data_IF_256344530644
#
_entry.id   IF_256344530644
#
_cell.length_a   1.000
_cell.length_b   1.000
_cell.length_c   1.000
_cell.angle_alpha   90.00
_cell.angle_beta   90.00
_cell.angle_gamma   90.00
#
_symmetry.space_group_name_H-M   'P 1'
#
loop_
_entity.id
_entity.type
_entity.pdbx_description
1 polymer ?
#
# COMPACT_ATOMS: atom_id res chain seq x y z
N UNK A 1 -10.38 -14.21 -25.13
CA UNK A 1 -8.95 -14.41 -25.24
C UNK A 1 -8.73 -13.65 -24.76
N UNK A 2 -8.21 -13.78 -23.40
CA UNK A 2 -8.24 -13.53 -21.91
C UNK A 2 -7.01 -12.08 -22.32
N UNK A 3 -7.38 -10.80 -21.62
CA UNK A 3 -6.52 -9.97 -21.41
C UNK A 3 -5.77 -9.88 -20.04
N UNK A 4 -4.63 -10.23 -20.32
CA UNK A 4 -3.35 -10.21 -18.73
C UNK A 4 -3.51 -8.42 -18.95
N UNK A 5 -4.12 -8.04 -17.92
CA UNK A 5 -4.29 -6.41 -17.66
C UNK A 5 -2.94 -6.41 -16.39
N UNK A 6 -2.11 -6.26 -16.61
CA UNK A 6 -0.90 -6.45 -15.53
C UNK A 6 -0.80 -4.82 -14.70
N UNK A 7 -1.31 -5.48 -13.48
CA UNK A 7 -0.94 -3.73 -12.77
C UNK A 7 0.37 -3.49 -13.06
N UNK A 8 0.84 -3.01 -13.50
CA UNK A 8 2.43 -2.28 -13.36
C UNK A 8 3.19 -2.19 -12.05
N UNK A 9 3.30 -3.40 -11.68
CA UNK A 9 4.52 -3.64 -10.74
C UNK A 9 5.62 -3.31 -11.00
N UNK A 10 6.01 -2.01 -10.58
CA UNK A 10 7.50 -1.26 -10.43
C UNK A 10 8.04 -1.84 -9.61
N UNK A 11 8.75 -3.10 -9.77
CA UNK A 11 9.81 -3.49 -9.42
C UNK A 11 11.17 -2.65 -9.97
N UNK A 12 11.49 -1.54 -9.17
CA UNK A 12 12.63 -1.12 -9.87
C UNK A 12 14.37 -1.54 -9.84
N UNK A 13 14.64 -2.09 -10.48
CA UNK A 13 16.06 -3.18 -10.30
C UNK A 13 17.04 -2.65 -11.22
N UNK A 14 17.94 -2.01 -11.01
CA UNK A 14 18.78 -1.09 -11.30
C UNK A 14 19.88 -2.57 -11.24
N UNK A 15 20.67 -2.44 -12.13
CA UNK A 15 22.33 -3.19 -12.32
C UNK A 15 23.34 -1.94 -12.41
N UNK A 16 23.98 -2.05 -11.19
CA UNK A 16 25.17 -1.19 -10.82
C UNK A 16 25.89 -2.43 -11.33
N UNK A 17 27.33 -1.74 -12.53
CA UNK A 17 28.47 -2.16 -12.42
C UNK A 17 29.30 -1.39 -11.32
N UNK A 18 29.30 -1.53 -10.03
CA UNK A 18 30.31 -0.93 -9.05
C UNK A 18 31.80 -1.43 -9.53
N UNK A 19 32.30 -1.01 -10.08
CA UNK A 19 33.77 -0.63 -9.61
C UNK A 19 34.57 -0.17 -8.28
N UNK A 20 34.87 -0.93 -7.31
CA UNK A 20 35.07 -0.22 -5.84
C UNK A 20 34.07 0.63 -5.33
N UNK A 21 33.34 0.71 -4.88
CA UNK A 21 32.57 1.39 -4.01
C UNK A 21 33.11 1.47 -2.54
N UNK A 22 33.73 2.42 -1.85
CA UNK A 22 33.73 2.00 -0.40
C UNK A 22 32.44 2.59 0.09
N UNK A 23 32.31 2.25 1.36
CA UNK A 23 30.98 1.99 2.56
C UNK A 23 30.23 3.71 2.39
N UNK A 24 30.93 4.58 2.10
CA UNK A 24 31.11 5.77 2.20
C UNK A 24 30.28 6.23 0.49
N UNK A 25 30.55 5.71 -0.64
CA UNK A 25 30.24 5.85 -2.13
C UNK A 25 28.78 4.85 -1.94
N UNK A 26 28.59 3.65 -1.11
CA UNK A 26 27.11 3.23 -1.40
C UNK A 26 26.28 4.44 -0.57
N UNK A 27 26.49 5.06 0.81
CA UNK A 27 25.50 6.16 1.04
C UNK A 27 25.52 7.29 0.08
N UNK A 28 26.35 7.83 -1.18
CA UNK A 28 26.22 8.69 -2.15
C UNK A 28 25.50 8.35 -3.42
N UNK A 29 25.44 6.89 -3.68
CA UNK A 29 24.69 6.50 -4.96
C UNK A 29 23.52 5.98 -4.30
N UNK A 30 22.88 5.79 -3.22
CA UNK A 30 21.93 5.86 -2.60
C UNK A 30 21.20 7.39 -2.54
N UNK A 31 22.35 8.42 -2.76
CA UNK A 31 21.32 10.03 -2.37
C UNK A 31 21.03 10.31 -4.37
N UNK A 32 22.27 9.92 -5.10
CA UNK A 32 21.80 10.65 -6.29
C UNK A 32 21.38 9.72 -7.01
N UNK A 33 21.10 8.40 -7.09
CA UNK A 33 20.15 7.76 -8.15
C UNK A 33 19.12 7.47 -7.55
N UNK A 34 19.05 7.12 -6.42
CA UNK A 34 17.80 6.66 -6.00
C UNK A 34 16.70 7.88 -5.46
N UNK A 35 17.53 8.88 -4.96
CA UNK A 35 16.67 9.90 -4.91
C UNK A 35 16.46 10.86 -5.95
N UNK A 36 17.34 11.17 -6.44
CA UNK A 36 17.50 11.94 -7.70
C UNK A 36 16.36 11.48 -9.13
N UNK A 37 16.30 10.08 -9.15
CA UNK A 37 15.30 9.79 -9.84
C UNK A 37 13.92 9.27 -9.71
N UNK A 38 13.91 9.56 -7.94
CA UNK A 38 12.56 9.39 -7.65
C UNK A 38 11.66 10.57 -7.76
N UNK A 39 12.78 11.58 -8.34
CA UNK A 39 11.85 13.02 -8.26
C UNK A 39 11.70 13.22 -9.69
N UNK A 40 11.85 12.39 -10.49
CA UNK A 40 11.60 12.31 -11.96
C UNK A 40 9.93 12.88 -12.14
N UNK A 41 9.33 14.01 -12.58
CA UNK A 41 8.27 14.23 -12.73
C UNK A 41 7.36 13.72 -14.06
N UNK A 42 6.92 12.51 -13.92
CA UNK A 42 6.15 11.99 -13.93
C UNK A 42 4.66 12.57 -14.08
N UNK A 43 4.99 13.76 -15.15
CA UNK A 43 3.47 14.53 -15.87
C UNK A 43 2.31 13.62 -16.54
N UNK A 44 1.83 12.89 -14.84
CA UNK A 44 0.64 12.40 -14.78
C UNK A 44 -0.54 13.83 -14.41
N UNK A 45 -1.21 14.28 -15.37
CA UNK A 45 -1.81 15.85 -14.90
C UNK A 45 -2.87 15.61 -14.17
N UNK A 46 -3.16 15.19 -12.65
CA UNK A 46 -3.84 15.80 -11.58
C UNK A 46 -4.26 16.46 -11.79
N UNK A 47 -5.79 16.71 -12.34
CA UNK A 47 -6.44 18.35 -12.81
C UNK A 47 -6.45 18.81 -11.48
N UNK A 48 -6.09 20.55 -11.95
CA UNK A 48 -5.65 21.50 -11.34
C UNK A 48 -7.21 21.92 -11.21
N UNK A 49 -7.65 21.81 -9.73
CA UNK A 49 -8.98 22.47 -9.19
C UNK A 49 -8.66 23.01 -7.82
N UNK A 50 -8.41 24.04 -7.36
CA UNK A 50 -8.26 24.99 -6.54
C UNK A 50 -10.04 25.11 -6.14
N UNK A 51 -10.01 24.09 -5.15
CA UNK A 51 -11.20 24.68 -4.15
C UNK A 51 -10.42 24.57 -3.13
N UNK A 52 -10.74 26.89 -2.75
CA UNK A 52 -10.80 27.36 -1.53
C UNK A 52 -11.36 26.47 -0.34
N UNK A 53 -11.23 25.47 0.21
CA UNK A 53 -12.22 25.37 1.63
C UNK A 53 -10.84 24.91 2.85
N UNK A 54 -10.68 25.83 3.59
CA UNK A 54 -9.92 25.46 4.36
C UNK A 54 -10.47 24.18 5.43
N UNK A 55 -9.76 22.96 4.50
CA UNK A 55 -9.74 21.96 5.28
C UNK A 55 -9.11 21.72 6.38
N UNK A 56 -9.77 22.12 7.29
CA UNK A 56 -8.96 21.76 8.16
C UNK A 56 -8.52 20.01 8.43
N UNK A 57 -7.10 19.53 9.02
CA UNK A 57 -6.49 18.53 9.15
C UNK A 57 -7.37 17.72 9.66
N UNK A 58 -8.21 16.98 8.85
CA UNK A 58 -8.97 15.86 9.28
C UNK A 58 -8.13 14.12 9.26
N UNK A 59 -7.97 14.12 10.63
CA UNK A 59 -7.81 13.04 10.73
C UNK A 59 -8.52 11.69 10.19
N UNK A 60 -7.98 9.91 10.26
CA UNK A 60 -8.78 9.53 10.37
C UNK A 60 -10.24 9.28 11.46
N UNK A 61 -11.35 8.56 10.61
CA UNK A 61 -11.84 8.33 11.61
C UNK A 61 -11.52 7.32 12.81
N UNK A 62 -12.10 7.04 14.19
CA UNK A 62 -11.79 6.35 15.04
C UNK A 62 -12.92 6.09 15.72
N UNK A 63 -13.66 4.62 15.67
CA UNK A 63 -15.09 4.51 16.13
C UNK A 63 -16.17 5.39 15.79
N UNK A 64 -16.24 5.26 14.41
CA UNK A 64 -16.77 6.44 14.12
C UNK A 64 -18.75 5.94 13.79
N UNK A 65 -19.71 6.10 15.18
CA UNK A 65 -21.06 5.13 14.78
C UNK A 65 -21.56 6.47 13.68
N UNK A 66 -22.26 5.95 13.03
CA UNK A 66 -22.66 6.45 11.61
C UNK A 66 -24.29 6.27 12.07
N UNK A 67 -25.10 7.34 12.34
CA UNK A 67 -26.60 7.25 12.39
C UNK A 67 -27.75 7.59 11.51
N UNK A 68 -29.03 7.62 11.50
CA UNK A 68 -29.82 8.27 10.29
C UNK A 68 -29.69 9.55 11.23
N UNK A 69 -30.20 10.77 10.20
CA UNK A 69 -29.68 12.41 10.97
C UNK A 69 -31.39 12.38 11.58
N UNK A 70 -31.18 12.84 13.30
CA UNK A 70 -32.05 13.11 13.92
C UNK A 70 -32.47 11.95 14.79
N UNK A 71 -32.00 11.02 14.57
CA UNK A 71 -32.04 9.53 15.28
C UNK A 71 -31.90 9.51 16.95
N UNK A 72 -32.86 9.82 17.70
CA UNK A 72 -32.19 9.63 18.96
C UNK A 72 -32.79 8.77 20.31
N UNK A 73 -33.12 7.10 19.61
CA UNK A 73 -33.15 6.19 19.97
C UNK A 73 -31.63 5.41 20.36
N UNK A 74 -32.07 4.26 21.09
CA UNK A 74 -30.72 3.27 21.44
C UNK A 74 -30.10 3.06 20.61
N UNK A 75 -28.72 2.74 20.74
CA UNK A 75 -27.94 2.15 19.41
C UNK A 75 -28.20 0.44 19.43
N UNK A 76 -28.69 0.45 17.40
CA UNK A 76 -28.71 -0.75 16.91
C UNK A 76 -27.90 -1.40 16.23
N UNK A 77 -28.27 -2.63 16.07
CA UNK A 77 -27.58 -3.24 14.91
C UNK A 77 -27.86 -2.67 13.39
N UNK A 78 -27.11 -2.91 12.97
CA UNK A 78 -26.94 -2.23 11.59
C UNK A 78 -26.62 -0.36 11.88
N UNK A 79 -26.97 0.05 13.01
CA UNK A 79 -26.27 1.38 12.93
C UNK A 79 -24.42 1.49 12.51
N UNK A 80 -24.02 1.40 11.50
CA UNK A 80 -22.28 1.13 11.39
C UNK A 80 -21.52 2.14 12.01
N UNK A 81 -20.33 1.08 12.71
CA UNK A 81 -19.38 1.90 13.19
C UNK A 81 -18.21 1.67 12.63
N UNK A 82 -17.97 2.55 12.25
CA UNK A 82 -16.44 3.28 11.02
C UNK A 82 -15.23 3.13 11.69
N UNK A 83 -14.11 2.59 11.04
CA UNK A 83 -12.72 2.74 11.91
C UNK A 83 -11.66 2.95 10.86
N UNK A 84 -10.84 3.79 11.10
CA UNK A 84 -9.57 3.85 10.28
C UNK A 84 -8.02 4.26 10.92
N UNK A 85 -8.20 3.82 12.41
CA UNK A 85 -7.30 4.21 13.59
C UNK A 85 -6.41 3.63 13.78
N UNK A 86 -6.10 2.89 12.66
CA UNK A 86 -4.84 2.08 12.67
C UNK A 86 -3.86 1.73 11.49
N UNK A 87 -2.54 1.09 11.38
CA UNK A 87 -1.89 0.84 10.56
C UNK A 87 -2.03 0.94 8.93
N UNK A 88 -1.80 1.69 8.26
CA UNK A 88 -2.32 1.37 6.92
C UNK A 88 -3.43 1.92 6.58
N UNK A 89 -4.51 2.67 7.91
CA UNK A 89 -5.65 2.97 7.60
C UNK A 89 -5.87 4.34 7.08
N UNK A 90 -6.55 4.56 6.37
CA UNK A 90 -7.00 5.67 5.47
C UNK A 90 -8.77 5.84 5.36
N UNK A 91 -9.20 6.73 5.92
CA UNK A 91 -10.85 7.25 5.91
C UNK A 91 -11.19 8.59 6.80
N UNK A 92 -11.09 9.42 5.96
CA UNK A 92 -11.22 10.62 6.92
C UNK A 92 -12.51 10.87 7.08
N UNK A 93 -13.90 10.83 6.69
CA UNK A 93 -15.40 10.99 6.62
C UNK A 93 -16.26 10.18 6.44
N UNK A 94 -17.10 9.85 6.97
CA UNK A 94 -18.28 9.45 6.65
C UNK A 94 -19.71 10.24 7.09
N UNK A 95 -20.54 10.36 6.00
CA UNK A 95 -21.90 10.73 5.49
C UNK A 95 -22.79 9.78 5.59
N UNK A 96 -23.88 9.79 6.47
CA UNK A 96 -25.15 9.09 5.93
C UNK A 96 -26.28 9.91 4.96
N UNK A 97 -26.25 8.60 3.80
CA UNK A 97 -26.62 9.62 2.57
C UNK A 97 -28.66 8.99 3.04
N UNK A 98 -28.71 7.49 3.61
CA UNK A 98 -29.73 6.61 3.31
C UNK A 98 -29.37 5.49 4.11
N UNK A 99 -30.65 4.68 4.70
CA UNK A 99 -30.60 3.42 5.11
C UNK A 99 -29.46 2.45 4.29
N UNK A 100 -29.69 2.72 2.90
CA UNK A 100 -28.74 1.79 2.25
C UNK A 100 -27.16 2.38 1.62
N UNK A 101 -26.90 3.46 1.59
CA UNK A 101 -26.18 4.48 1.42
C UNK A 101 -25.09 5.51 2.40
N UNK A 102 -24.17 5.10 1.96
CA UNK A 102 -22.89 6.29 2.49
C UNK A 102 -21.76 6.69 1.76
N UNK A 103 -21.88 8.09 1.74
CA UNK A 103 -20.23 8.74 0.91
C UNK A 103 -19.19 8.57 2.10
N UNK A 104 -18.19 8.44 1.18
CA UNK A 104 -16.76 8.07 1.80
C UNK A 104 -15.82 9.12 1.31
N UNK A 105 -15.41 9.56 2.43
CA UNK A 105 -14.28 10.26 1.86
C UNK A 105 -12.70 10.07 2.70
N UNK A 106 -12.48 10.20 1.43
CA UNK A 106 -10.34 9.72 1.75
C UNK A 106 -9.81 11.06 2.29
N UNK A 107 -8.70 11.00 3.18
CA UNK A 107 -7.95 11.60 3.32
C UNK A 107 -6.88 11.70 2.32
N UNK A 108 -6.31 13.16 2.14
CA UNK A 108 -4.86 13.49 1.32
C UNK A 108 -4.04 12.91 1.93
N UNK A 109 -3.13 12.73 0.69
CA UNK A 109 -1.81 11.82 1.47
C UNK A 109 -1.41 13.32 2.31
N UNK A 110 -0.28 12.82 3.07
CA UNK A 110 0.47 13.98 3.90
C UNK A 110 1.34 14.30 3.51
N UNK A 111 0.99 15.97 3.71
CA UNK A 111 2.12 16.62 2.75
C UNK A 111 1.84 17.05 1.43
N UNK A 112 0.52 16.19 0.76
CA UNK A 112 0.07 16.25 -0.74
C UNK A 112 -1.04 16.39 -0.84
N UNK A 113 -1.89 17.54 -0.37
CA UNK A 113 -3.21 17.75 -1.00
C UNK A 113 -4.05 17.02 -2.04
N UNK A 114 -3.11 16.94 -2.83
CA UNK A 114 -3.89 16.43 -4.78
C UNK A 114 -3.79 14.89 -4.69
N UNK A 115 -3.31 13.98 -3.90
CA UNK A 115 -3.48 12.55 -3.90
C UNK A 115 -4.99 12.13 -3.08
N UNK A 116 -5.78 10.94 -3.30
CA UNK A 116 -6.91 10.63 -2.86
C UNK A 116 -7.26 9.67 -3.29
N UNK A 117 -6.40 8.36 -3.16
CA UNK A 117 -6.96 6.85 -3.94
C UNK A 117 -6.58 5.60 -3.08
N UNK A 118 -5.74 5.85 -1.91
CA UNK A 118 -5.79 4.82 -1.09
C UNK A 118 -6.65 4.85 -0.12
N UNK A 119 -7.91 3.83 0.37
CA UNK A 119 -8.45 3.45 1.45
C UNK A 119 -8.23 2.13 2.08
N UNK A 120 -8.60 2.27 3.70
CA UNK A 120 -8.42 0.91 4.26
C UNK A 120 -9.22 1.29 5.89
N UNK A 121 -10.43 0.83 5.87
CA UNK A 121 -11.29 0.87 7.18
C UNK A 121 -11.50 -0.54 7.33
N UNK A 122 -12.10 -0.17 8.81
CA UNK A 122 -13.14 -0.94 9.18
C UNK A 122 -14.59 -0.97 9.36
N UNK A 123 -15.71 -1.50 9.54
CA UNK A 123 -17.39 -1.37 9.48
C UNK A 123 -17.39 -2.88 10.71
N UNK A 124 -17.84 -2.28 11.92
CA UNK A 124 -18.54 -3.36 12.77
C UNK A 124 -20.14 -2.99 13.04
N UNK A 125 -20.44 -3.23 14.14
CA UNK A 125 -22.05 -3.47 14.68
C UNK A 125 -23.18 -3.67 12.63
N UNK A 126 -22.59 -4.11 12.36
CA UNK A 126 -23.08 -4.94 10.96
C UNK A 126 -24.72 -5.10 12.13
N UNK A 127 -25.68 -5.33 10.83
CA UNK A 127 -27.01 -6.40 10.57
C UNK A 127 -26.82 -7.57 9.93
N UNK A 128 -27.43 -8.74 9.84
CA UNK A 128 -27.52 -9.74 8.92
C UNK A 128 -28.55 -9.17 8.04
N UNK A 129 -27.60 -9.32 6.48
CA UNK A 129 -28.64 -9.54 5.53
C UNK A 129 -28.56 -7.11 5.24
N UNK A 130 -27.72 -6.91 5.79
CA UNK A 130 -28.01 -5.10 5.71
C UNK A 130 -27.21 -5.09 4.39
N UNK A 131 -28.31 -4.77 3.44
CA UNK A 131 -27.07 -3.90 2.34
C UNK A 131 -26.93 -2.44 2.30
N UNK A 132 -26.17 -2.17 2.08
CA UNK A 132 -25.08 -1.27 1.72
C UNK A 132 -24.77 -0.64 1.00
N UNK A 133 -24.67 0.59 -0.11
CA UNK A 133 -23.65 1.44 -1.36
C UNK A 133 -22.96 1.86 -0.43
N UNK A 134 -21.38 1.92 -0.71
CA UNK A 134 -20.08 2.97 0.05
C UNK A 134 -19.84 3.38 -1.37
N UNK A 135 -19.74 5.07 -1.04
CA UNK A 135 -19.83 5.46 -2.27
C UNK A 135 -18.05 6.47 -1.84
N UNK A 136 -17.24 6.27 -2.78
CA UNK A 136 -16.22 6.81 -2.54
C UNK A 136 -15.94 8.33 -3.54
N UNK A 137 -16.52 9.00 -2.75
CA UNK A 137 -17.27 10.34 -3.55
C UNK A 137 -15.49 11.43 -4.12
N UNK A 138 -14.62 11.66 -3.83
CA UNK A 138 -13.94 12.11 -3.41
C UNK A 138 -12.06 11.63 -4.12
N UNK A 139 -12.04 10.44 -4.93
CA UNK A 139 -11.18 9.72 -5.78
C UNK A 139 -10.84 11.00 -6.44
N UNK A 140 -9.48 10.55 -6.36
CA UNK A 140 -8.30 12.03 -7.22
C UNK A 140 -7.62 11.10 -8.89
N UNK A 141 -7.88 10.03 -9.00
CA UNK A 141 -7.86 9.24 -10.08
C UNK A 141 -8.45 9.77 -11.36
N UNK A 142 -8.54 10.12 -12.50
CA UNK A 142 -8.87 10.10 -13.86
C UNK A 142 -9.41 9.05 -14.55
N UNK A 143 -7.86 8.35 -14.87
CA UNK A 143 -8.32 7.18 -15.40
C UNK A 143 -7.49 6.03 -14.27
N UNK A 144 -8.67 5.44 -13.73
CA UNK A 144 -8.58 4.64 -12.71
C UNK A 144 -8.75 3.06 -13.66
N UNK A 145 -8.05 2.25 -12.70
CA UNK A 145 -7.80 0.47 -13.14
C UNK A 145 -9.25 -0.23 -12.74
N UNK A 146 -10.00 1.13 -12.16
CA UNK A 146 -11.28 0.52 -11.53
C UNK A 146 -12.46 0.41 -12.91
N UNK A 147 -12.08 0.77 -14.26
CA UNK A 147 -12.88 0.86 -15.20
C UNK A 147 -12.58 -0.33 -16.05
N UNK A 148 -11.14 -0.79 -15.78
CA UNK A 148 -10.39 -1.99 -16.51
C UNK A 148 -10.74 -3.18 -15.29
N UNK A 149 -11.56 -3.56 -14.41
CA UNK A 149 -11.92 -4.42 -13.88
C UNK A 149 -11.34 -4.81 -12.35
N UNK A 150 -10.71 -3.33 -12.02
CA UNK A 150 -10.02 -3.47 -10.70
C UNK A 150 -11.08 -3.41 -9.57
N UNK A 151 -11.11 -4.52 -8.42
CA UNK A 151 -12.29 -4.40 -7.64
C UNK A 151 -11.94 -4.36 -6.08
N UNK A 152 -12.18 -3.64 -5.22
CA UNK A 152 -11.51 -3.78 -3.70
C UNK A 152 -11.40 -4.83 -3.19
N UNK A 153 -10.57 -5.13 -1.93
CA UNK A 153 -10.66 -5.98 -1.61
C UNK A 153 -11.50 -5.99 -0.06
N UNK A 154 -12.37 -7.06 0.50
CA UNK A 154 -12.43 -7.32 1.39
C UNK A 154 -12.05 -8.66 2.58
N UNK A 155 -12.13 -8.44 3.71
CA UNK A 155 -12.18 -9.70 4.46
C UNK A 155 -13.28 -9.24 5.86
N UNK A 156 -12.83 -10.31 6.69
CA UNK A 156 -13.82 -9.91 8.21
C UNK A 156 -13.32 -10.73 9.23
N UNK A 157 -13.23 -10.71 10.30
CA UNK A 157 -13.07 -11.28 11.62
C UNK A 157 -13.50 -13.13 11.57
N UNK A 158 -14.66 -13.19 10.98
CA UNK A 158 -14.64 -14.78 10.63
C UNK A 158 -13.27 -15.24 9.38
N UNK A 159 -13.49 -14.47 8.68
CA UNK A 159 -12.62 -14.77 7.18
C UNK A 159 -11.38 -14.14 7.29
N UNK A 160 -10.62 -14.35 7.66
CA UNK A 160 -9.51 -13.27 7.71
C UNK A 160 -8.81 -13.41 6.24
N UNK A 161 -9.16 -14.06 5.25
CA UNK A 161 -8.39 -13.78 3.99
C UNK A 161 -9.03 -12.75 3.05
N UNK A 162 -8.05 -12.16 2.61
CA UNK A 162 -8.49 -11.06 1.52
C UNK A 162 -9.11 -11.60 0.55
N UNK A 163 -10.65 -11.19 -0.13
CA UNK A 163 -11.11 -11.32 -1.12
C UNK A 163 -11.40 -9.92 -2.22
N UNK A 164 -11.57 -9.92 -3.51
CA UNK A 164 -12.37 -8.82 -4.03
C UNK A 164 -13.76 -9.08 -3.94
N UNK A 165 -14.01 -7.87 -3.75
CA UNK A 165 -15.36 -7.48 -4.19
C UNK A 165 -15.87 -7.87 -5.60
N UNK A 166 -16.39 -8.55 -5.75
CA UNK A 166 -17.64 -9.19 -7.17
C UNK A 166 -17.38 -7.75 -8.04
N UNK A 167 -16.64 -7.64 -9.00
CA UNK A 167 -16.77 -6.59 -10.07
C UNK A 167 -17.94 -6.25 -10.63
N UNK A 168 -19.38 -7.27 -10.57
CA UNK A 168 -20.72 -6.51 -11.02
C UNK A 168 -21.52 -5.50 -9.98
N UNK A 169 -20.48 -5.76 -8.86
CA UNK A 169 -20.98 -5.05 -7.36
C UNK A 169 -20.14 -3.93 -7.10
N UNK A 170 -19.00 -3.02 -8.40
CA UNK A 170 -18.12 -2.33 -8.50
C UNK A 170 -18.45 -0.96 -9.39
N UNK A 171 -19.04 0.04 -9.04
CA UNK A 171 -19.25 0.86 -10.21
C UNK A 171 -18.15 2.34 -10.37
N UNK A 172 -17.62 2.79 -11.35
CA UNK A 172 -16.92 3.53 -11.55
C UNK A 172 -17.19 4.72 -12.46
N UNK A 173 -17.79 5.85 -12.04
CA UNK A 173 -18.37 6.99 -12.94
C UNK A 173 -18.24 8.05 -12.47
N UNK A 174 -18.75 9.28 -13.67
CA UNK A 174 -18.53 10.71 -13.48
C UNK A 174 -19.66 10.81 -12.48
N UNK A 175 -19.86 11.86 -11.36
CA UNK A 175 -20.59 12.08 -10.63
C UNK A 175 -21.91 13.55 -11.07
N UNK A 176 -22.36 13.79 -11.67
CA UNK A 176 -22.53 15.29 -11.93
C UNK A 176 -22.87 16.22 -10.18
N UNK A 177 -23.91 15.15 -9.60
CA UNK A 177 -23.78 16.10 -8.10
C UNK A 177 -22.04 16.37 -7.37
N UNK A 178 -21.49 15.47 -7.74
CA UNK A 178 -20.18 15.51 -6.83
C UNK A 178 -19.20 16.49 -8.11
N UNK A 179 -19.65 17.63 -8.67
CA UNK A 179 -19.17 18.65 -9.35
C UNK A 179 -18.80 17.86 -10.43
N UNK A 180 -18.87 16.65 -10.97
CA UNK A 180 -18.04 16.13 -12.10
C UNK A 180 -16.97 15.42 -11.86
N UNK A 181 -16.57 15.38 -10.48
CA UNK A 181 -15.41 14.35 -9.54
C UNK A 181 -16.08 12.97 -10.23
N UNK A 182 -14.68 12.49 -10.34
CA UNK A 182 -15.44 10.49 -10.06
C UNK A 182 -15.33 10.06 -8.55
N UNK A 183 -16.49 9.13 -8.73
CA UNK A 183 -17.02 8.44 -8.08
C UNK A 183 -16.78 6.53 -8.01
N UNK A 184 -15.57 6.29 -6.86
CA UNK A 184 -16.07 4.58 -7.11
C UNK A 184 -16.84 4.21 -6.13
N UNK A 185 -18.61 3.46 -6.47
CA UNK A 185 -19.07 2.60 -5.62
C UNK A 185 -19.39 1.10 -5.46
N UNK A 186 -19.27 0.82 -4.67
CA UNK A 186 -19.10 -0.92 -4.22
C UNK A 186 -20.54 -1.12 -3.34
N UNK A 187 -21.15 -1.77 -3.80
CA UNK A 187 -22.37 -2.47 -3.46
C UNK A 187 -21.59 -3.71 -2.15
N UNK A 188 -22.36 -4.02 -1.39
CA UNK A 188 -22.03 -5.02 0.00
C UNK A 188 -23.34 -5.14 0.59
N UNK A 189 -22.88 -6.77 1.22
CA UNK A 189 -24.26 -7.17 2.33
C UNK A 189 -23.50 -7.95 3.34
N UNK A 190 -23.87 -7.68 4.52
CA UNK A 190 -23.29 -8.14 5.57
C UNK A 190 -24.28 -9.21 5.95
N UNK A 191 -23.25 -10.29 6.16
CA UNK A 191 -24.21 -12.29 6.59
C UNK A 191 -23.66 -12.71 7.52
N UNK A 192 -23.03 -11.55 8.68
CA UNK A 192 -22.75 -12.15 10.19
C UNK A 192 -22.35 -10.60 11.29
N UNK A 193 -23.42 -10.72 12.71
CA UNK A 193 -23.35 -9.38 13.12
C UNK A 193 -22.23 -9.59 14.07
N UNK A 194 -21.71 -9.99 14.12
CA UNK A 194 -20.46 -10.24 15.03
C UNK A 194 -19.02 -10.10 14.52
N UNK A 195 -18.94 -9.98 13.19
CA UNK A 195 -17.46 -9.68 11.77
C UNK A 195 -17.25 -8.31 12.07
N UNK A 196 -16.17 -7.66 12.61
CA UNK A 196 -15.93 -6.70 11.95
C UNK A 196 -15.15 -7.07 10.62
N UNK A 197 -15.48 -6.46 9.91
CA UNK A 197 -15.80 -6.05 8.09
C UNK A 197 -14.31 -5.42 7.59
N UNK A 198 -13.36 -5.35 7.04
CA UNK A 198 -12.18 -4.52 6.97
C UNK A 198 -12.37 -4.39 5.27
N UNK A 199 -12.13 -3.26 4.79
CA UNK A 199 -12.23 -3.10 3.46
C UNK A 199 -11.33 -2.35 2.89
N UNK A 200 -10.66 -2.08 1.86
CA UNK A 200 -8.94 -1.82 1.53
C UNK A 200 -9.04 -1.53 -0.12
N UNK A 201 -8.51 -0.39 -0.64
CA UNK A 201 -7.99 -0.16 -2.04
C UNK A 201 -7.37 -1.39 -2.48
N UNK A 202 -6.35 -2.27 -2.39
CA UNK A 202 -5.74 -3.23 -2.80
C UNK A 202 -5.55 -4.09 -1.70
N UNK A 203 -5.08 -5.65 -1.75
CA UNK A 203 -4.14 -6.12 -0.78
C UNK A 203 -3.19 -5.37 -0.11
N UNK A 204 -3.30 -5.01 1.06
CA UNK A 204 -2.64 -4.37 2.21
C UNK A 204 -1.03 -5.27 2.51
N UNK A 205 -0.05 -4.28 2.57
CA UNK A 205 1.00 -4.93 2.86
C UNK A 205 1.66 -4.00 4.03
N UNK A 206 1.76 -4.17 5.09
CA UNK A 206 1.89 -2.85 6.17
C UNK A 206 3.27 -3.13 6.41
N UNK A 207 3.84 -1.99 7.17
CA UNK A 207 5.39 -2.09 7.79
C UNK A 207 5.25 -3.13 8.37
N UNK A 208 4.43 -3.15 9.93
CA UNK A 208 4.70 -3.86 10.51
C UNK A 208 5.16 -5.76 10.38
N UNK A 209 4.35 -5.92 9.40
CA UNK A 209 4.24 -7.07 8.34
C UNK A 209 5.69 -7.22 7.65
N UNK A 210 6.09 -6.52 7.09
CA UNK A 210 7.55 -6.09 6.05
C UNK A 210 8.73 -6.34 7.38
N UNK A 211 8.65 -5.79 8.77
CA UNK A 211 9.60 -5.69 9.32
C UNK A 211 9.72 -7.32 10.75
N UNK A 212 8.41 -7.64 11.16
CA UNK A 212 8.17 -9.12 11.02
C UNK A 212 8.67 -10.32 10.34
N UNK A 213 8.91 -10.33 8.88
CA UNK A 213 8.93 -10.90 7.75
C UNK A 213 10.52 -10.64 7.97
N UNK A 214 11.18 -9.81 7.96
CA UNK A 214 12.93 -10.14 7.93
C UNK A 214 13.19 -10.32 9.42
N UNK A 215 12.62 -9.99 10.52
CA UNK A 215 12.78 -10.59 11.40
C UNK A 215 12.57 -11.75 11.79
N UNK A 216 11.99 -12.50 11.18
CA UNK A 216 11.74 -14.45 11.03
C UNK A 216 12.74 -14.62 10.12
N UNK A 217 13.31 -14.04 8.68
CA UNK A 217 14.62 -14.08 7.88
C UNK A 217 16.03 -14.49 8.39
N UNK A 218 16.02 -13.36 9.45
CA UNK A 218 17.24 -13.57 10.63
C UNK A 218 17.33 -14.70 11.21
N UNK A 219 16.37 -14.88 12.04
CA UNK A 219 16.24 -16.09 12.79
C UNK A 219 16.98 -17.28 12.08
N UNK A 220 16.83 -17.58 10.93
CA UNK A 220 17.20 -18.77 9.71
C UNK A 220 18.97 -18.60 10.02
N UNK A 221 19.79 -17.66 10.30
CA UNK A 221 21.31 -17.70 10.12
C UNK A 221 21.71 -17.94 8.82
N UNK A 222 21.17 -17.90 7.25
CA UNK A 222 21.32 -17.98 6.44
C UNK A 222 23.00 -17.36 6.04
N UNK A 223 23.92 -18.17 5.37
CA UNK A 223 25.10 -17.37 5.47
C UNK A 223 25.55 -16.52 4.25
N UNK A 224 24.59 -16.52 3.21
CA UNK A 224 24.41 -15.49 2.30
C UNK A 224 23.37 -14.42 2.67
N UNK A 225 22.71 -14.27 3.24
CA UNK A 225 21.79 -13.11 4.13
C UNK A 225 22.22 -11.90 5.07
N UNK A 226 22.39 -10.85 5.03
CA UNK A 226 22.80 -9.60 5.86
C UNK A 226 21.66 -9.26 5.90
N UNK A 227 20.93 -8.50 6.95
CA UNK A 227 19.94 -7.01 7.23
C UNK A 227 20.94 -6.39 7.46
N UNK A 228 20.71 -4.56 7.71
CA UNK A 228 21.29 -3.86 7.75
C UNK A 228 20.48 -2.71 8.22
N UNK A 229 20.42 -1.43 8.82
CA UNK A 229 20.25 -0.73 9.19
C UNK A 229 20.67 0.97 7.98
N UNK A 230 19.97 0.92 6.58
CA UNK A 230 20.55 1.76 5.41
C UNK A 230 20.39 2.97 6.11
N UNK A 231 19.27 3.54 7.45
CA UNK A 231 18.70 4.85 7.24
C UNK A 231 17.61 4.94 8.35
N UNK A 232 17.01 6.46 8.51
CA UNK A 232 15.80 6.75 9.04
C UNK A 232 15.25 7.10 8.26
N UNK A 233 13.66 6.91 7.98
CA UNK A 233 12.41 7.79 7.71
C UNK A 233 12.34 9.28 8.52
N UNK A 234 11.89 10.58 8.05
CA UNK A 234 11.28 11.23 8.58
C UNK A 234 10.48 11.27 10.09
N UNK A 235 10.06 10.08 9.89
CA UNK A 235 9.21 9.87 10.95
C UNK A 235 9.99 9.08 11.72
N UNK A 236 11.07 8.30 11.54
CA UNK A 236 12.39 7.45 12.60
C UNK A 236 11.50 6.14 12.68
N UNK A 237 11.26 6.10 11.48
CA UNK A 237 11.55 4.54 10.94
C UNK A 237 12.17 3.85 10.04
N UNK A 238 12.42 2.90 10.37
CA UNK A 238 13.88 1.98 10.06
C UNK A 238 13.57 1.97 8.34
N UNK A 239 14.75 1.98 7.79
CA UNK A 239 15.00 1.51 6.43
C UNK A 239 15.88 0.70 6.25
N UNK A 240 15.22 -0.40 6.02
CA UNK A 240 16.32 -1.88 5.74
C UNK A 240 16.91 -2.13 4.12
N UNK A 241 18.53 -2.13 4.62
CA UNK A 241 18.97 -2.84 3.32
C UNK A 241 19.55 -4.75 3.69
N UNK A 242 18.82 -5.16 2.59
CA UNK A 242 18.88 -6.55 2.47
C UNK A 242 20.35 -6.95 1.91
N UNK A 243 21.66 -7.36 2.17
CA UNK A 243 22.53 -8.06 1.42
C UNK A 243 22.55 -9.20 1.11
N UNK A 244 22.05 -10.02 -0.08
CA UNK A 244 22.16 -11.10 -0.44
C UNK A 244 23.11 -11.51 -1.63
N UNK A 245 23.99 -12.28 -0.93
CA UNK A 245 25.35 -12.99 -1.68
C UNK A 245 25.67 -14.05 -0.75
N UNK A 246 26.54 -14.77 -1.97
CA UNK A 246 27.79 -15.77 -1.93
C UNK A 246 28.56 -15.36 -0.30
N UNK A 247 28.70 -15.64 0.56
CA UNK A 247 30.20 -15.22 1.79
C UNK A 247 31.37 -14.78 1.26
N UNK A 248 31.75 -15.89 -0.20
CA UNK A 248 33.20 -15.66 -0.69
C UNK A 248 33.32 -14.02 -1.51
N UNK A 249 32.42 -13.05 -2.20
CA UNK A 249 32.30 -12.29 -2.61
C UNK A 249 31.98 -11.19 -1.64
N UNK A 250 31.84 -10.97 -0.31
CA UNK A 250 32.20 -10.04 0.28
C UNK A 250 33.79 -9.69 0.62
N UNK A 251 34.80 -10.52 -0.34
CA UNK A 251 36.20 -11.06 0.34
C UNK A 251 36.76 -9.17 -0.52
N UNK A 252 37.44 -8.17 0.04
CA UNK A 252 38.12 -7.17 -0.56
C UNK A 252 39.15 -7.43 -1.71
N UNK A 253 39.41 -8.96 -1.67
CA UNK A 253 40.45 -9.64 -2.75
C UNK A 253 39.83 -10.11 -3.91
N UNK A 254 38.79 -9.91 -3.73
CA UNK A 254 38.23 -10.43 -4.89
C UNK A 254 37.62 -9.52 -6.19
N UNK A 255 38.05 -10.20 -7.28
CA UNK A 255 37.61 -9.56 -9.15
C UNK A 255 36.42 -8.57 -8.78
N UNK A 256 36.16 -7.27 -9.55
CA UNK A 256 34.87 -6.43 -9.43
C UNK A 256 33.78 -7.04 -9.72
N UNK A 257 32.53 -7.27 -8.60
CA UNK A 257 31.47 -8.39 -8.57
C UNK A 257 30.57 -7.41 -9.14
N UNK A 258 29.92 -7.66 -9.44
CA UNK A 258 28.38 -6.77 -10.31
C UNK A 258 27.53 -6.90 -9.06
N UNK A 259 26.39 -5.35 -9.06
CA UNK A 259 25.95 -5.31 -8.30
C UNK A 259 24.53 -5.15 -8.85
N UNK A 260 23.56 -5.75 -8.32
CA UNK A 260 22.04 -5.69 -8.50
C UNK A 260 21.49 -4.68 -7.80
N UNK A 261 20.70 -4.08 -7.33
CA UNK A 261 20.48 -2.52 -6.80
C UNK A 261 18.64 -3.11 -6.78
N UNK A 262 18.03 -3.57 -5.63
CA UNK A 262 16.29 -3.56 -5.80
C UNK A 262 15.85 -3.30 -5.31
N UNK A 263 14.97 -2.24 -5.76
CA UNK A 263 13.75 -1.50 -4.71
C UNK A 263 12.58 -1.73 -4.89
N UNK A 264 11.59 -1.54 -3.72
CA UNK A 264 10.14 -1.69 -3.90
C UNK A 264 8.94 -0.47 -3.00
N UNK A 265 8.37 -0.06 -3.04
CA UNK A 265 7.71 0.54 -2.23
C UNK A 265 7.95 2.18 -2.00
N UNK A 266 8.58 2.75 -3.26
CA UNK A 266 8.45 4.13 -3.70
C UNK A 266 6.93 4.38 -2.79
N UNK A 267 5.82 4.23 -4.01
CA UNK A 267 4.94 4.71 -3.14
C UNK A 267 4.35 3.74 -2.52
N UNK A 268 3.59 4.74 -1.73
CA UNK A 268 2.97 4.04 -0.38
C UNK A 268 1.77 2.84 -0.94
N UNK A 269 0.54 3.31 -1.98
CA UNK A 269 -0.69 2.41 -2.16
C UNK A 269 0.01 1.64 -3.13
N UNK A 270 1.29 1.37 -3.75
CA UNK A 270 1.38 0.19 -5.06
C UNK A 270 1.70 -1.15 -4.08
N UNK A 271 0.97 -2.07 -3.59
CA UNK A 271 1.30 -2.67 -2.48
C UNK A 271 1.71 -4.22 -3.46
N UNK A 272 1.55 -4.12 -4.76
CA UNK A 272 2.00 -5.34 -5.43
C UNK A 272 3.60 -5.62 -4.55
N UNK A 273 4.24 -4.29 -5.26
CA UNK A 273 6.23 -4.18 -4.89
C UNK A 273 6.30 -5.15 -3.88
N UNK A 274 5.88 -4.56 -2.83
CA UNK A 274 6.00 -5.32 -1.62
C UNK A 274 5.72 -7.25 -1.65
N UNK A 275 4.53 -7.37 -2.02
CA UNK A 275 4.83 -8.92 -2.80
C UNK A 275 5.05 -9.58 -3.59
N UNK A 276 5.86 -8.78 -4.86
CA UNK A 276 7.13 -9.33 -5.79
C UNK A 276 8.38 -9.24 -5.16
N UNK A 277 9.08 -8.62 -4.56
CA UNK A 277 9.97 -8.16 -3.53
C UNK A 277 10.03 -9.11 -2.59
N UNK A 278 8.68 -9.42 -1.84
CA UNK A 278 9.12 -10.43 -0.42
C UNK A 278 9.14 -11.76 -1.32
N UNK A 279 8.54 -12.23 -2.11
CA UNK A 279 8.56 -13.74 -3.09
C UNK A 279 10.33 -13.56 -4.16
N UNK A 280 10.87 -12.52 -4.22
CA UNK A 280 12.06 -12.37 -4.73
C UNK A 280 13.17 -12.65 -3.55
N UNK A 281 13.21 -12.14 -2.84
CA UNK A 281 13.93 -12.46 -1.53
C UNK A 281 13.78 -13.79 -0.57
N UNK A 282 12.40 -14.50 -0.68
CA UNK A 282 12.12 -15.75 -0.87
C UNK A 282 12.96 -16.69 -1.63
N UNK A 283 12.84 -16.69 -2.69
CA UNK A 283 13.70 -17.12 -3.96
C UNK A 283 15.24 -17.20 -3.65
N UNK A 284 15.05 -15.76 -3.71
CA UNK A 284 17.24 -15.47 -3.74
C UNK A 284 17.86 -15.98 -2.11
N UNK A 285 17.14 -16.61 -1.03
CA UNK A 285 17.61 -17.42 0.32
C UNK A 285 17.47 -18.82 -0.15
N UNK A 286 16.52 -18.93 -0.95
CA UNK A 286 16.52 -20.53 -0.75
C UNK A 286 17.53 -21.08 -1.42
N UNK A 287 17.33 -22.71 -1.65
CA UNK A 287 18.26 -23.83 -2.30
C UNK A 287 17.89 -23.92 -2.97
N UNK A 288 17.12 -23.37 -3.98
CA UNK A 288 17.13 -23.61 -5.50
C UNK A 288 18.77 -23.16 -6.21
N UNK A 289 18.41 -23.62 -7.18
CA UNK A 289 20.29 -23.78 -8.00
C UNK A 289 19.99 -22.97 -8.63
N UNK A 290 19.63 -22.34 -9.43
CA UNK A 290 19.58 -20.80 -9.82
C UNK A 290 19.79 -19.61 -9.21
N UNK A 291 18.96 -19.73 -7.38
CA UNK A 291 19.13 -19.11 -6.91
C UNK A 291 20.62 -18.88 -6.24
N UNK A 292 21.20 -20.24 -5.91
CA UNK A 292 22.80 -20.65 -6.03
C UNK A 292 23.23 -19.86 -6.35
N UNK A 293 23.51 -20.38 -7.92
CA UNK A 293 24.32 -19.55 -9.24
C UNK A 293 24.27 -18.17 -9.15
N UNK A 294 23.00 -17.48 -8.91
CA UNK A 294 22.79 -16.17 -8.91
C UNK A 294 23.97 -15.52 -7.88
N UNK A 295 23.42 -15.87 -6.45
CA UNK A 295 24.47 -15.66 -5.44
C UNK A 295 25.83 -16.02 -5.34
N UNK A 296 26.53 -16.75 -6.21
CA UNK A 296 27.96 -17.19 -6.56
C UNK A 296 28.52 -15.98 -7.24
N UNK A 297 27.82 -15.66 -8.18
CA UNK A 297 28.07 -14.31 -8.86
C UNK A 297 27.94 -13.02 -8.85
N UNK A 298 27.28 -12.55 -8.09
CA UNK A 298 26.40 -11.55 -8.11
C UNK A 298 26.06 -10.99 -6.45
N UNK A 299 25.98 -9.62 -6.26
CA UNK A 299 25.58 -9.02 -5.13
C UNK A 299 24.13 -8.64 -5.22
N UNK A 300 23.71 -9.13 -4.26
CA UNK A 300 21.92 -8.25 -4.25
C UNK A 300 21.60 -7.49 -2.85
N UNK A 301 21.68 -6.28 -3.06
CA UNK A 301 21.28 -4.93 -2.59
C UNK A 301 20.39 -4.51 -2.32
N UNK A 302 18.54 -4.92 -1.33
CA UNK A 302 17.71 -4.99 -1.88
C UNK A 302 16.71 -4.22 -0.58
N UNK A 303 16.06 -2.80 -0.92
CA UNK A 303 15.27 -2.07 -0.33
C UNK A 303 13.95 -1.91 -0.49
N UNK A 304 13.64 -2.85 0.38
CA UNK A 304 11.93 -3.98 0.27
C UNK A 304 11.10 -3.24 0.88
N UNK A 305 11.07 -1.78 1.36
CA UNK A 305 10.46 -0.80 1.54
C UNK A 305 11.10 0.93 1.76
N UNK A 306 10.78 1.51 0.34
CA UNK A 306 11.83 2.72 0.44
C UNK A 306 10.80 4.21 1.15
N UNK A 307 9.38 4.06 1.83
CA UNK A 307 8.47 4.99 2.14
C UNK A 307 7.81 4.35 3.23
N UNK A 308 8.23 3.94 3.84
CA UNK A 308 7.29 3.24 4.99
C UNK A 308 6.42 4.21 6.03
N UNK A 309 6.90 5.01 5.98
CA UNK A 309 6.03 6.46 6.76
C UNK A 309 4.69 6.66 5.89
N UNK A 310 5.01 6.80 4.88
CA UNK A 310 3.50 6.58 4.00
C UNK A 310 2.60 5.62 3.83
N UNK A 311 3.42 4.39 3.94
CA UNK A 311 2.83 2.78 4.04
C UNK A 311 1.88 3.02 5.39
N UNK A 312 3.00 3.38 6.71
CA UNK A 312 1.93 3.67 7.77
C UNK A 312 1.06 4.62 7.96
N UNK A 313 0.78 5.92 7.26
CA UNK A 313 0.05 6.87 7.40
C UNK A 313 -1.35 6.34 5.99
N UNK A 314 -1.45 4.96 6.15
CA UNK A 314 -2.02 5.05 4.61
C UNK A 314 -1.91 6.05 3.07
N UNK A 315 -1.22 6.93 2.78
CA UNK A 315 -1.12 7.59 1.85
C UNK A 315 -1.02 6.25 0.62
N UNK A 316 -0.89 7.41 -0.70
CA UNK A 316 -0.77 6.54 -1.84
C UNK A 316 0.65 6.84 -2.86
N UNK A 317 1.28 8.03 -2.53
CA UNK A 317 2.20 8.77 -3.64
C UNK A 317 3.38 8.99 -2.41
#
# INVERSE_FOLDING_TARGET
>A
MGSENCLSILLFVCVVNVTNMSDECEKNVFHEDLFGSAFVDQNESAGSDSDGISDSVVGNVSKLLVIPNGYTGKLRKGHLIFDACFESGNLGKVVYVSEYEYDLFIRPDTCNARFRVWFNFTVENTKYEQRVIFNVVNFSKTKSLYREGMSPVVKSSSRPSWSRIPQKCVFYYRSPEQKKKYVMSFAFSFDCEEDVYQFAYCYPYTYSRLQTYLEILETKHYAHFKRELLGLTVQQRRLDLITITHPSNLNKTADKKRVIFVTARVHPGETPSSYVCQGFIDFMVSNHSIAQQLREHLIFKIVPMLNPDGVYLGNYR
#
